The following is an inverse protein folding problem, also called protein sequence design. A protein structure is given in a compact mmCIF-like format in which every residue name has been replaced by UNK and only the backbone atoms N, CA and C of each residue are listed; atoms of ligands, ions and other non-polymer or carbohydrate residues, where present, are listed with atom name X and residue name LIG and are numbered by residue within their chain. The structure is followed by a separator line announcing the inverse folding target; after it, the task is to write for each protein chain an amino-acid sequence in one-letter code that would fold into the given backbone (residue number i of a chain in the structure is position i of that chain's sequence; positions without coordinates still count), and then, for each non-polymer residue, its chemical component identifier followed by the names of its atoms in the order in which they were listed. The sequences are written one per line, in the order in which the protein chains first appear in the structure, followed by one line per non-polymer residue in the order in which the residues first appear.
data_IF_632500440013
#
_entry.id   IF_632500440013
#
_cell.length_a   1.000
_cell.length_b   1.000
_cell.length_c   1.000
_cell.angle_alpha   90.00
_cell.angle_beta   90.00
_cell.angle_gamma   90.00
#
_symmetry.space_group_name_H-M   'P 1'
#
loop_
_entity.id
_entity.type
_entity.pdbx_description
1 polymer ?
#
# COMPACT_ATOMS: atom_id res chain seq x y z
N UNK A 1 6.79 -32.03 -6.36
CA UNK A 1 6.43 -30.71 -6.91
C UNK A 1 8.17 -30.09 -7.49
N UNK A 2 8.60 -29.75 -8.34
CA UNK A 2 9.26 -28.70 -8.31
C UNK A 2 9.45 -27.12 -8.93
N UNK A 3 10.00 -26.04 -7.93
CA UNK A 3 9.22 -24.78 -8.24
C UNK A 3 10.14 -24.13 -9.01
N UNK A 4 10.32 -23.66 -9.52
CA UNK A 4 11.18 -23.14 -10.83
C UNK A 4 11.09 -21.21 -10.94
N UNK A 5 10.00 -20.67 -11.26
CA UNK A 5 9.80 -19.81 -11.10
C UNK A 5 8.63 -19.30 -10.47
N UNK A 6 8.68 -18.25 -9.71
CA UNK A 6 7.74 -17.43 -8.70
C UNK A 6 7.43 -15.66 -9.41
N UNK A 7 5.97 -15.42 -9.13
CA UNK A 7 6.08 -14.06 -9.62
C UNK A 7 5.75 -12.84 -8.20
N UNK A 8 6.35 -12.03 -7.89
CA UNK A 8 5.66 -11.23 -6.97
C UNK A 8 4.96 -9.90 -7.16
N UNK A 9 3.51 -10.02 -7.16
CA UNK A 9 3.09 -8.71 -7.45
C UNK A 9 3.27 -7.62 -6.30
N UNK A 10 4.26 -7.12 -6.78
CA UNK A 10 5.10 -5.84 -6.11
C UNK A 10 6.26 -4.58 -7.41
N UNK A 11 6.29 -4.11 -6.87
CA UNK A 11 7.27 -3.50 -8.20
C UNK A 11 8.58 -4.67 -7.91
N UNK A 12 9.25 -4.11 -8.72
CA UNK A 12 10.69 -4.65 -8.85
C UNK A 12 11.69 -3.80 -8.01
N UNK A 13 12.39 -4.36 -7.24
CA UNK A 13 13.80 -3.40 -6.54
C UNK A 13 14.90 -3.27 -7.23
N UNK A 14 15.08 -1.77 -6.69
CA UNK A 14 16.22 -1.41 -7.77
C UNK A 14 17.66 -1.93 -7.75
N UNK A 15 17.64 -3.11 -6.90
CA UNK A 15 18.54 -4.28 -7.15
C UNK A 15 18.09 -5.04 -6.33
N UNK A 16 18.21 -6.28 -7.43
CA UNK A 16 17.31 -7.74 -7.05
C UNK A 16 18.13 -8.04 -5.74
N UNK A 17 19.40 -8.32 -5.87
CA UNK A 17 19.93 -9.06 -4.72
C UNK A 17 19.72 -8.17 -3.07
N UNK A 18 19.24 -6.92 -2.85
CA UNK A 18 18.75 -6.18 -2.06
C UNK A 18 17.12 -7.01 -1.84
N UNK A 19 16.52 -7.77 -2.74
CA UNK A 19 14.93 -7.77 -2.34
C UNK A 19 15.44 -9.30 -1.01
N UNK A 20 14.16 -8.64 -0.55
CA UNK A 20 13.86 -10.04 0.57
C UNK A 20 13.33 -11.34 0.02
N UNK A 21 13.28 -11.22 -1.08
CA UNK A 21 12.92 -12.44 -2.20
C UNK A 21 13.98 -12.84 -2.51
N UNK A 22 15.32 -12.59 -2.78
CA UNK A 22 16.65 -13.19 -3.11
C UNK A 22 16.72 -14.55 -3.04
N UNK A 23 16.93 -14.83 -2.02
CA UNK A 23 16.85 -16.35 -0.97
C UNK A 23 15.97 -16.76 -1.80
N UNK A 24 15.00 -16.98 -2.41
CA UNK A 24 14.36 -18.10 -3.17
C UNK A 24 15.27 -18.28 -4.50
N UNK A 25 16.30 -17.52 -5.21
CA UNK A 25 17.56 -17.25 -6.14
C UNK A 25 18.40 -18.26 -5.81
N UNK A 26 18.66 -17.32 -4.57
CA UNK A 26 20.13 -18.41 -4.16
C UNK A 26 20.21 -19.52 -3.42
N UNK A 27 18.84 -19.68 -2.59
CA UNK A 27 18.75 -20.81 -1.48
C UNK A 27 18.20 -22.03 -2.32
N UNK A 28 17.42 -21.55 -3.23
CA UNK A 28 16.27 -22.65 -3.80
C UNK A 28 16.33 -22.75 -5.33
N UNK A 29 17.62 -21.73 -6.19
CA UNK A 29 17.50 -21.61 -7.40
C UNK A 29 15.91 -21.82 -8.15
N UNK A 30 14.96 -20.51 -7.48
CA UNK A 30 13.63 -20.32 -7.98
C UNK A 30 13.90 -18.52 -8.60
N UNK A 31 13.46 -18.67 -9.78
CA UNK A 31 13.37 -17.49 -10.94
C UNK A 31 12.47 -16.89 -10.28
N UNK A 32 12.72 -15.29 -9.91
CA UNK A 32 12.05 -14.65 -9.30
C UNK A 32 11.52 -12.90 -10.08
N UNK A 33 10.62 -13.34 -10.60
CA UNK A 33 9.92 -11.99 -11.66
C UNK A 33 8.82 -10.51 -10.64
N UNK A 34 8.87 -10.07 -10.98
CA UNK A 34 8.19 -8.63 -10.24
C UNK A 34 6.89 -7.90 -11.54
N UNK A 35 6.14 -7.92 -11.18
CA UNK A 35 5.21 -7.10 -11.50
C UNK A 35 4.06 -6.92 -10.71
N UNK A 36 3.25 -5.12 -10.63
CA UNK A 36 3.02 -4.29 -10.15
C UNK A 36 1.15 -4.77 -10.63
N UNK A 37 0.42 -5.79 -10.11
CA UNK A 37 -1.00 -6.40 -10.49
C UNK A 37 -2.33 -4.83 -9.73
N UNK A 38 -1.91 -4.06 -9.15
CA UNK A 38 -2.43 -2.66 -9.42
C UNK A 38 -1.49 -1.77 -9.69
N UNK A 39 -2.21 -0.35 -9.76
CA UNK A 39 -1.53 0.95 -10.03
C UNK A 39 -2.28 1.95 -9.21
N UNK A 40 -1.96 2.71 -8.52
CA UNK A 40 -2.43 4.46 -8.41
C UNK A 40 -2.78 5.03 -9.47
N UNK A 41 -3.74 5.25 -9.29
CA UNK A 41 -4.49 6.62 -10.34
C UNK A 41 -4.99 7.92 -9.39
N UNK A 42 -4.81 9.03 -9.91
CA UNK A 42 -4.66 10.24 -9.01
C UNK A 42 -6.64 10.29 -9.49
N UNK A 43 -7.12 10.78 -8.87
CA UNK A 43 -8.53 11.74 -9.28
C UNK A 43 -7.86 13.00 -9.76
N UNK A 44 -9.04 12.68 -10.74
CA UNK A 44 -9.06 14.45 -11.48
C UNK A 44 -9.52 15.71 -11.12
N UNK A 45 -9.26 16.41 -11.07
CA UNK A 45 -9.71 17.73 -10.20
C UNK A 45 -11.58 17.87 -10.30
N UNK A 46 -11.65 17.50 -11.29
CA UNK A 46 -13.31 17.65 -11.73
C UNK A 46 -14.46 16.50 -10.70
N UNK A 47 -13.57 15.14 -10.00
CA UNK A 47 -13.78 14.46 -9.35
C UNK A 47 -13.55 14.42 -7.74
N UNK A 48 -12.64 15.71 -7.71
CA UNK A 48 -12.35 16.41 -6.45
C UNK A 48 -13.57 17.16 -5.74
N UNK A 49 -13.55 18.09 -7.09
CA UNK A 49 -14.89 18.83 -6.47
C UNK A 49 -16.47 18.24 -6.45
N UNK A 50 -16.36 17.19 -6.91
CA UNK A 50 -18.12 16.52 -6.77
C UNK A 50 -18.17 16.25 -5.20
N UNK A 51 -16.84 16.06 -4.38
CA UNK A 51 -16.73 15.89 -3.14
C UNK A 51 -17.21 16.96 -2.42
N UNK A 52 -17.10 18.69 -2.81
CA UNK A 52 -17.65 19.49 -1.86
C UNK A 52 -16.67 19.84 -1.31
N UNK A 53 -15.49 19.66 -0.71
CA UNK A 53 -14.46 19.96 0.00
C UNK A 53 -13.69 20.92 -0.63
N UNK A 54 -13.44 22.28 0.43
CA UNK A 54 -12.83 23.18 -0.08
C UNK A 54 -11.98 23.15 0.73
N UNK A 55 -10.18 22.98 -0.15
CA UNK A 55 -9.17 22.95 0.67
C UNK A 55 -8.42 24.22 1.14
N UNK A 56 -8.76 25.26 1.07
CA UNK A 56 -8.44 26.43 1.98
C UNK A 56 -9.04 26.58 3.30
N UNK A 57 -10.26 25.96 3.69
CA UNK A 57 -10.83 26.02 4.56
C UNK A 57 -9.95 25.47 6.03
N UNK A 58 -8.44 24.30 5.76
CA UNK A 58 -7.62 23.46 6.43
C UNK A 58 -6.68 24.19 6.40
N UNK A 59 -5.89 23.98 7.95
CA UNK A 59 -4.67 24.71 8.25
C UNK A 59 -3.90 23.98 8.62
N UNK A 60 -4.40 22.52 8.94
CA UNK A 60 -3.44 21.00 9.17
C UNK A 60 -3.79 20.29 8.00
N UNK A 61 -2.68 19.00 7.87
CA UNK A 61 -2.99 18.45 6.72
C UNK A 61 -2.36 16.95 7.31
N UNK A 62 -2.70 15.85 7.33
CA UNK A 62 -2.19 14.39 7.79
C UNK A 62 -1.68 13.33 6.23
N UNK A 63 -0.56 13.29 6.52
CA UNK A 63 -0.13 12.45 5.69
C UNK A 63 0.25 11.11 6.21
N UNK A 64 -0.43 10.01 5.40
CA UNK A 64 -0.37 8.81 5.95
C UNK A 64 0.94 8.04 5.01
N UNK A 65 0.68 8.46 3.89
CA UNK A 65 1.24 7.84 2.44
C UNK A 65 2.26 9.11 1.58
N UNK A 66 3.26 8.39 0.75
CA UNK A 66 4.30 9.47 -0.35
C UNK A 66 2.55 9.61 -0.86
N UNK A 67 2.25 8.59 -1.62
CA UNK A 67 1.09 8.88 -2.45
C UNK A 67 -0.10 9.75 -2.08
N UNK A 68 -0.54 9.84 -0.63
CA UNK A 68 -1.09 11.04 0.11
C UNK A 68 -1.07 12.61 -0.21
N UNK A 69 0.51 12.41 0.18
CA UNK A 69 1.75 13.74 -0.51
C UNK A 69 1.14 14.52 -1.55
N UNK A 70 2.08 13.28 -2.97
CA UNK A 70 1.60 13.54 -4.39
C UNK A 70 0.23 13.76 -5.20
N UNK A 71 -0.59 12.93 -4.35
CA UNK A 71 -1.93 13.30 -4.68
C UNK A 71 -2.50 15.06 -4.21
N UNK A 72 -2.43 15.24 -2.96
CA UNK A 72 -2.52 16.47 -2.10
C UNK A 72 -2.44 17.36 -2.97
N UNK A 73 -0.54 17.96 -3.51
CA UNK A 73 0.14 18.96 -3.97
C UNK A 73 -0.34 18.79 -5.46
N UNK A 74 -0.87 17.44 -6.00
CA UNK A 74 -1.15 17.56 -7.53
C UNK A 74 -2.52 18.56 -7.56
N UNK A 75 -3.33 18.10 -6.77
CA UNK A 75 -4.91 18.64 -6.21
C UNK A 75 -4.69 20.05 -5.96
N UNK A 76 -3.65 20.45 -5.08
CA UNK A 76 -3.66 21.73 -4.66
C UNK A 76 -3.37 22.52 -5.90
N UNK A 77 -2.46 22.07 -6.25
CA UNK A 77 -2.04 22.89 -7.33
C UNK A 77 -3.14 23.05 -8.79
N UNK A 78 -3.81 21.95 -9.01
CA UNK A 78 -5.19 21.73 -10.18
C UNK A 78 -6.24 22.84 -9.63
N UNK A 79 -6.61 23.44 -8.39
CA UNK A 79 -7.76 24.13 -7.80
C UNK A 79 -6.69 25.27 -7.22
N UNK A 80 -5.33 25.90 -7.68
CA UNK A 80 -5.19 26.82 -7.82
C UNK A 80 -4.93 27.09 -5.91
N UNK A 81 -4.32 26.31 -5.22
CA UNK A 81 -4.49 26.60 -3.60
C UNK A 81 -3.41 27.26 -3.03
N UNK A 82 -3.52 28.28 -2.68
CA UNK A 82 -2.25 29.27 -2.03
C UNK A 82 -2.14 28.29 -0.88
N UNK A 83 -0.48 27.49 -0.87
CA UNK A 83 -0.49 27.25 0.26
C UNK A 83 0.67 28.01 1.11
N UNK A 84 -0.46 28.34 2.07
CA UNK A 84 0.68 29.54 3.27
C UNK A 84 1.89 28.81 4.28
N UNK A 85 2.09 29.95 4.49
CA UNK A 85 3.45 29.48 4.94
C UNK A 85 2.98 28.65 6.73
N UNK A 86 1.32 28.89 7.27
CA UNK A 86 1.13 28.63 7.88
C UNK A 86 0.96 26.89 8.29
N UNK A 87 0.64 26.59 7.00
CA UNK A 87 -0.14 24.97 7.40
C UNK A 87 1.05 24.11 7.88
N UNK A 88 0.45 23.45 8.48
CA UNK A 88 0.91 22.49 9.44
C UNK A 88 0.56 20.70 8.75
N UNK A 89 1.67 20.08 8.79
CA UNK A 89 1.79 18.65 8.08
C UNK A 89 2.07 17.78 9.27
N UNK A 90 1.01 16.62 9.74
CA UNK A 90 1.76 15.73 10.82
C UNK A 90 1.92 14.46 9.54
N UNK A 91 2.80 14.07 9.78
CA UNK A 91 3.24 12.64 8.73
C UNK A 91 3.02 11.22 10.14
N UNK A 92 2.61 10.51 9.45
CA UNK A 92 2.85 8.62 10.01
C UNK A 92 4.14 8.61 10.24
N UNK A 93 5.08 9.07 9.52
CA UNK A 93 6.62 8.43 9.56
C UNK A 93 7.45 9.43 9.09
N UNK A 94 8.76 9.71 9.41
CA UNK A 94 10.05 10.73 8.86
C UNK A 94 10.16 10.69 7.67
N UNK A 95 10.21 9.38 7.32
CA UNK A 95 10.25 9.05 5.49
C UNK A 95 9.31 10.13 4.73
N UNK A 96 8.11 10.28 5.16
CA UNK A 96 7.04 10.73 4.83
C UNK A 96 7.49 11.95 4.87
N UNK A 97 7.45 12.59 6.07
CA UNK A 97 7.96 13.93 6.31
C UNK A 97 9.47 14.65 5.67
N UNK A 98 10.23 13.70 5.40
CA UNK A 98 11.16 13.94 5.02
C UNK A 98 10.50 14.08 3.32
N UNK A 99 9.74 13.75 2.27
CA UNK A 99 9.40 13.16 1.28
C UNK A 99 8.66 14.62 0.38
N UNK A 100 8.24 15.14 1.87
CA UNK A 100 7.16 16.72 2.13
C UNK A 100 8.29 17.74 1.12
N UNK A 101 9.51 17.61 1.19
CA UNK A 101 10.92 18.52 0.79
C UNK A 101 10.39 18.40 -0.46
N UNK A 102 9.63 17.49 -1.61
CA UNK A 102 9.62 17.61 -2.88
C UNK A 102 8.68 19.12 -3.44
N UNK A 103 7.74 19.26 -2.21
CA UNK A 103 6.51 20.07 -2.49
C UNK A 103 6.57 21.29 -1.46
N UNK A 104 7.43 21.61 -0.44
CA UNK A 104 7.53 22.66 0.37
C UNK A 104 8.93 22.68 0.87
N UNK A 105 9.17 23.86 1.45
CA UNK A 105 10.63 23.48 2.42
C UNK A 105 10.25 23.08 3.54
N UNK A 106 11.38 22.30 3.98
CA UNK A 106 11.18 21.62 5.20
C UNK A 106 11.03 22.68 6.36
N UNK A 107 10.60 22.65 7.72
CA UNK A 107 10.59 23.21 8.88
C UNK A 107 9.99 22.30 9.57
N UNK A 108 10.70 22.16 10.54
CA UNK A 108 11.09 21.23 11.87
C UNK A 108 9.93 21.13 12.68
N UNK A 109 9.22 22.57 12.90
CA UNK A 109 8.10 23.21 13.50
C UNK A 109 6.48 22.90 13.05
N UNK A 110 6.48 22.60 11.97
CA UNK A 110 5.65 22.38 10.96
C UNK A 110 5.39 21.01 10.20
N UNK A 111 6.42 20.58 9.97
CA UNK A 111 6.74 18.72 9.52
C UNK A 111 6.50 17.99 10.75
N UNK A 112 5.95 17.65 11.26
CA UNK A 112 5.66 16.42 12.95
C UNK A 112 5.57 15.24 12.21
N UNK A 113 6.15 14.29 12.32
CA UNK A 113 5.71 12.83 12.15
C UNK A 113 5.99 11.84 13.43
N UNK A 114 5.48 10.82 13.97
CA UNK A 114 5.45 9.61 14.42
C UNK A 114 6.43 8.72 13.88
N UNK A 115 6.67 7.92 14.28
CA UNK A 115 7.69 6.97 14.11
C UNK A 115 6.80 5.72 13.47
N UNK A 116 5.90 5.25 12.99
CA UNK A 116 5.24 4.57 11.77
C UNK A 116 4.07 3.75 13.28
N UNK A 117 3.97 5.02 14.27
CA UNK A 117 2.75 4.46 15.09
C UNK A 117 1.62 4.90 14.90
N UNK A 118 0.53 4.42 14.45
CA UNK A 118 -0.94 5.10 14.91
C UNK A 118 -1.36 5.22 16.23
N UNK A 119 -0.20 4.86 17.38
CA UNK A 119 -0.87 6.03 18.88
C UNK A 119 -0.41 7.37 18.91
N UNK A 120 1.44 6.80 17.96
CA UNK A 120 2.10 8.34 18.17
C UNK A 120 1.31 9.41 17.12
N UNK A 121 0.71 9.24 16.14
CA UNK A 121 0.23 9.87 15.05
C UNK A 121 -0.83 10.62 15.77
N UNK A 122 -2.01 9.89 16.24
CA UNK A 122 -3.14 10.18 17.11
C UNK A 122 -2.75 11.15 18.55
N UNK A 123 -1.69 10.53 18.78
CA UNK A 123 -1.04 11.66 20.20
C UNK A 123 -1.06 13.20 19.28
N UNK A 124 -0.16 13.44 18.54
CA UNK A 124 0.07 14.40 17.55
C UNK A 124 -1.05 15.29 17.24
N UNK A 125 -1.98 14.51 16.42
CA UNK A 125 -3.26 14.77 16.46
C UNK A 125 -4.05 16.13 17.62
N UNK A 126 -4.15 14.89 18.83
CA UNK A 126 -4.62 14.99 20.38
C UNK A 126 -3.74 16.94 20.47
N UNK A 127 -2.55 16.93 20.03
CA UNK A 127 -1.40 18.28 20.36
C UNK A 127 -2.04 19.39 19.90
N UNK A 128 -2.46 18.90 18.63
CA UNK A 128 -2.93 20.01 17.65
C UNK A 128 -4.42 20.37 17.10
N UNK A 129 -5.19 19.88 18.25
CA UNK A 129 -6.56 19.53 18.00
C UNK A 129 -7.55 20.74 17.90
N UNK A 130 -6.47 22.27 18.08
CA UNK A 130 -7.36 23.50 18.02
C UNK A 130 -7.36 23.39 16.22
N UNK A 131 -6.46 22.48 15.35
CA UNK A 131 -6.62 22.66 13.94
C UNK A 131 -7.81 22.17 13.14
N UNK A 132 -7.88 22.75 11.80
CA UNK A 132 -8.97 22.40 11.10
C UNK A 132 -8.11 21.28 10.18
N UNK A 133 -7.82 20.28 10.12
CA UNK A 133 -7.54 19.09 9.46
C UNK A 133 -8.19 18.47 7.86
N UNK A 134 -7.33 18.37 7.01
CA UNK A 134 -7.66 17.76 5.86
C UNK A 134 -6.96 16.28 6.19
N UNK A 135 -7.51 15.53 5.53
CA UNK A 135 -6.66 13.68 5.45
C UNK A 135 -7.21 13.26 4.08
N UNK A 136 -6.01 13.56 3.01
CA UNK A 136 -6.07 12.75 1.67
C UNK A 136 -6.24 11.54 2.12
N UNK A 137 -6.64 10.69 1.31
CA UNK A 137 -6.87 9.78 1.02
C UNK A 137 -7.11 8.87 -0.19
N UNK A 138 -7.30 7.34 -0.07
CA UNK A 138 -7.41 6.81 -1.53
C UNK A 138 -8.91 6.55 -1.46
N UNK A 139 -9.49 6.94 -2.36
CA UNK A 139 -11.33 6.16 -2.63
C UNK A 139 -11.57 4.99 -1.88
N UNK A 140 -10.68 3.87 -2.03
CA UNK A 140 -10.67 2.68 -1.73
C UNK A 140 -9.71 2.33 -0.75
N UNK A 141 -10.01 3.19 0.43
CA UNK A 141 -9.66 3.43 2.27
C UNK A 141 -9.94 2.11 2.85
N UNK A 142 -8.70 1.60 3.49
CA UNK A 142 -9.04 0.54 4.08
C UNK A 142 -9.22 0.93 5.76
N UNK A 143 -9.32 -0.10 6.64
CA UNK A 143 -9.23 -0.16 8.04
C UNK A 143 -8.47 0.90 9.09
N UNK A 144 -7.10 0.76 8.47
CA UNK A 144 -6.20 1.70 9.12
C UNK A 144 -6.67 3.13 8.68
N UNK A 145 -7.25 3.88 7.31
CA UNK A 145 -7.45 5.10 7.42
C UNK A 145 -9.14 5.16 8.33
N UNK A 146 -9.97 4.25 8.23
CA UNK A 146 -11.53 4.20 9.31
C UNK A 146 -11.15 4.06 10.43
N UNK A 147 -9.87 3.71 11.20
CA UNK A 147 -9.30 3.68 12.41
C UNK A 147 -8.88 5.37 12.77
N UNK A 148 -8.21 5.54 11.74
CA UNK A 148 -8.01 7.07 12.07
C UNK A 148 -8.93 7.92 12.02
N UNK A 149 -10.36 7.74 11.23
CA UNK A 149 -11.20 8.84 11.01
C UNK A 149 -11.80 8.75 13.07
N UNK A 150 -12.05 7.48 12.94
CA UNK A 150 -12.96 7.03 14.63
C UNK A 150 -12.11 8.06 15.72
N UNK A 151 -10.42 7.51 15.76
CA UNK A 151 -9.66 7.96 16.50
C UNK A 151 -10.00 9.82 16.20
N UNK A 152 -10.38 10.61 15.36
CA UNK A 152 -10.09 11.99 15.05
C UNK A 152 -11.58 12.12 15.55
N UNK A 153 -12.57 11.34 15.25
CA UNK A 153 -14.00 11.81 15.78
C UNK A 153 -13.64 11.29 17.44
N UNK A 154 -13.72 10.55 17.85
CA UNK A 154 -13.57 10.63 19.29
C UNK A 154 -12.89 11.53 19.95
N UNK A 155 -12.00 12.45 19.76
CA UNK A 155 -10.82 13.47 19.77
C UNK A 155 -11.88 14.66 19.73
N UNK A 156 -12.61 14.82 18.85
CA UNK A 156 -13.05 15.95 18.78
C UNK A 156 -12.55 16.83 17.94
N UNK A 157 -11.72 16.65 17.18
CA UNK A 157 -11.27 17.91 16.15
C UNK A 157 -11.86 17.76 14.97
N UNK A 158 -11.89 18.87 14.67
CA UNK A 158 -12.78 19.64 13.23
C UNK A 158 -11.75 19.02 11.84
N UNK A 159 -12.14 17.87 11.34
CA UNK A 159 -11.40 17.19 10.18
C UNK A 159 -12.22 17.08 8.96
N UNK A 160 -12.32 16.88 7.70
CA UNK A 160 -12.71 16.02 6.62
C UNK A 160 -11.69 15.26 6.10
N UNK A 161 -12.06 14.12 5.67
CA UNK A 161 -11.27 13.24 4.14
C UNK A 161 -11.63 13.64 3.12
N UNK A 162 -10.90 13.62 2.20
CA UNK A 162 -11.36 13.69 0.70
C UNK A 162 -10.26 12.63 0.14
N UNK A 163 -10.96 11.63 -0.78
CA UNK A 163 -10.65 11.19 -1.42
C UNK A 163 -9.39 11.80 -2.88
N UNK A 164 -8.42 11.51 -3.05
CA UNK A 164 -7.51 12.19 -4.06
C UNK A 164 -7.34 11.00 -5.13
N UNK A 165 -6.97 10.03 -4.54
CA UNK A 165 -6.40 8.83 -6.10
C UNK A 165 -7.18 7.63 -5.39
N UNK A 166 -7.15 6.72 -6.39
CA UNK A 166 -7.52 5.25 -6.31
C UNK A 166 -6.59 4.09 -6.40
N UNK A 167 -6.73 3.05 -5.86
CA UNK A 167 -6.33 1.93 -6.59
C UNK A 167 -7.27 0.80 -7.63
N UNK A 168 -6.38 1.10 -8.83
CA UNK A 168 -7.08 0.02 -9.94
C UNK A 168 -6.04 -0.88 -10.33
N UNK A 169 -6.85 -1.64 -11.10
CA UNK A 169 -6.60 -2.87 -11.89
C UNK A 169 -5.38 -2.66 -12.54
N UNK A 170 -3.80 -3.01 -12.26
CA UNK A 170 -3.47 -3.48 -13.96
C UNK A 170 -3.88 -3.71 -14.90
N UNK A 171 -3.24 -3.27 -15.98
CA UNK A 171 -3.46 -4.58 -17.37
C UNK A 171 -2.27 -5.53 -17.41
N UNK A 172 -2.77 -6.73 -17.44
CA UNK A 172 -2.01 -7.95 -17.47
C UNK A 172 -1.93 -8.14 -18.44
N UNK A 173 -2.35 -8.37 -19.16
CA UNK A 173 -3.01 -8.75 -20.48
C UNK A 173 -1.65 -9.28 -21.24
N UNK A 174 0.03 -8.59 -21.14
CA UNK A 174 0.84 -9.13 -21.22
C UNK A 174 1.12 -10.08 -20.08
N UNK A 175 0.85 -10.46 -19.23
CA UNK A 175 1.37 -11.54 -18.09
C UNK A 175 1.00 -12.77 -18.47
N UNK A 176 1.70 -14.05 -18.36
CA UNK A 176 1.00 -15.57 -18.77
C UNK A 176 1.51 -16.58 -17.63
N UNK A 177 0.25 -16.30 -16.50
CA UNK A 177 0.02 -17.16 -15.11
C UNK A 177 0.68 -18.36 -15.04
N UNK A 178 0.28 -19.13 -16.60
CA UNK A 178 0.87 -20.44 -15.98
C UNK A 178 2.54 -20.76 -16.38
N UNK A 179 2.76 -20.15 -16.81
CA UNK A 179 4.93 -19.82 -16.59
C UNK A 179 5.31 -19.33 -15.27
N UNK A 180 4.41 -19.68 -14.81
CA UNK A 180 4.89 -19.49 -12.94
C UNK A 180 4.18 -20.67 -12.02
N UNK A 181 4.98 -20.88 -10.96
CA UNK A 181 4.79 -21.79 -10.01
C UNK A 181 4.48 -21.51 -8.85
N UNK A 182 4.33 -20.17 -8.90
CA UNK A 182 4.18 -19.53 -7.37
C UNK A 182 3.93 -17.96 -7.52
N UNK A 183 2.50 -17.82 -7.21
CA UNK A 183 1.85 -16.04 -7.26
C UNK A 183 1.83 -15.97 -5.91
N UNK A 184 2.82 -14.87 -5.79
CA UNK A 184 2.84 -13.85 -4.42
C UNK A 184 1.93 -12.69 -4.62
N UNK A 185 0.89 -12.43 -3.68
CA UNK A 185 -0.51 -11.43 -4.08
C UNK A 185 -0.37 -10.96 -2.93
N UNK A 186 -0.65 -9.27 -2.82
CA UNK A 186 -0.17 -8.73 -2.06
C UNK A 186 -1.62 -7.86 -1.52
N UNK A 187 -2.76 -7.84 -2.35
CA UNK A 187 -3.53 -6.81 -1.66
C UNK A 187 -4.80 -7.05 -2.93
N UNK A 188 -6.19 -6.81 -2.09
CA UNK A 188 -7.55 -7.32 -3.09
C UNK A 188 -7.68 -6.81 -4.31
N UNK A 189 -7.33 -5.64 -4.59
CA UNK A 189 -7.20 -4.79 -6.85
C UNK A 189 -6.65 -6.26 -6.85
N UNK A 190 -5.33 -6.29 -6.71
CA UNK A 190 -4.36 -6.56 -7.27
C UNK A 190 -4.86 -8.36 -7.53
N UNK A 191 -5.60 -9.12 -6.46
CA UNK A 191 -6.55 -10.34 -6.71
C UNK A 191 -7.67 -10.24 -8.11
N UNK A 192 -7.94 -8.88 -7.49
CA UNK A 192 -9.23 -8.58 -8.99
C UNK A 192 -8.78 -8.48 -10.46
N UNK A 193 -7.67 -8.24 -10.27
CA UNK A 193 -7.32 -6.96 -11.54
C UNK A 193 -6.17 -8.55 -12.30
N UNK A 194 -5.68 -10.03 -11.31
CA UNK A 194 -4.97 -11.27 -11.74
C UNK A 194 -6.94 -11.86 -12.14
N UNK A 195 -7.58 -11.91 -11.20
CA UNK A 195 -8.88 -12.57 -11.88
C UNK A 195 -9.67 -12.00 -13.01
N UNK A 196 -9.86 -11.05 -13.16
CA UNK A 196 -10.05 -10.06 -14.56
C UNK A 196 -9.64 -10.60 -15.60
N UNK A 197 -8.22 -10.03 -15.75
CA UNK A 197 -7.33 -10.89 -16.45
C UNK A 197 -7.51 -12.46 -17.17
N UNK A 198 -8.03 -13.31 -16.23
CA UNK A 198 -7.48 -14.68 -16.39
C UNK A 198 -8.79 -15.39 -15.43
N UNK A 199 -9.72 -15.28 -16.31
CA UNK A 199 -10.94 -15.39 -15.79
C UNK A 199 -11.16 -17.33 -15.92
N UNK A 200 -10.32 -17.54 -16.70
CA UNK A 200 -9.75 -19.61 -16.78
C UNK A 200 -9.08 -19.79 -16.14
N UNK A 201 -8.31 -19.11 -15.62
CA UNK A 201 -6.92 -19.17 -14.77
C UNK A 201 -7.75 -20.61 -13.82
N UNK A 202 -7.16 -21.58 -14.00
CA UNK A 202 -6.82 -22.97 -13.42
C UNK A 202 -5.78 -23.24 -12.54
N UNK A 203 -5.79 -23.04 -10.80
CA UNK A 203 -4.25 -23.12 -10.10
C UNK A 203 -3.16 -24.16 -10.08
N UNK A 204 -4.63 -25.24 -10.52
CA UNK A 204 -3.68 -27.00 -10.63
C UNK A 204 -2.65 -26.97 -9.58
N UNK A 205 -1.64 -27.57 -9.33
CA UNK A 205 -0.59 -28.09 -8.20
C UNK A 205 0.57 -26.30 -8.52
N UNK A 206 -0.22 -25.05 -8.39
CA UNK A 206 0.68 -23.80 -8.25
C UNK A 206 0.04 -23.42 -6.85
N UNK A 207 1.30 -22.65 -6.25
CA UNK A 207 1.03 -21.96 -5.00
C UNK A 207 0.85 -20.81 -5.09
N UNK A 208 -0.36 -20.23 -4.27
CA UNK A 208 -0.63 -19.04 -3.93
C UNK A 208 -0.28 -18.60 -2.90
N UNK A 209 0.69 -17.77 -2.36
CA UNK A 209 1.09 -16.92 -1.33
C UNK A 209 0.31 -15.51 -0.90
N UNK A 210 -0.11 -15.42 -0.33
CA UNK A 210 -1.57 -13.87 -0.23
C UNK A 210 -1.03 -13.37 1.48
N UNK A 211 -0.51 -11.97 1.40
CA UNK A 211 -0.48 -11.54 2.34
C UNK A 211 -1.70 -10.70 2.60
N UNK A 212 -2.11 -10.28 3.77
CA UNK A 212 -2.97 -9.78 4.57
C UNK A 212 -4.36 -10.59 4.11
N UNK A 213 -5.45 -10.53 5.39
CA UNK A 213 -6.85 -11.27 5.46
C UNK A 213 -7.24 -10.71 4.33
N UNK A 214 -7.90 -9.71 3.98
CA UNK A 214 -7.95 -9.25 2.92
C UNK A 214 -7.97 -9.81 1.66
N UNK A 215 -6.61 -9.87 1.38
CA UNK A 215 -6.32 -10.92 0.34
C UNK A 215 -6.28 -12.13 -0.16
N UNK A 216 -6.32 -12.46 1.19
CA UNK A 216 -7.22 -14.47 1.45
C UNK A 216 -8.20 -14.24 1.08
N UNK A 217 -9.15 -13.43 1.66
CA UNK A 217 -10.11 -13.52 1.35
C UNK A 217 -10.82 -13.48 -0.27
N UNK A 218 -10.06 -12.15 -0.75
CA UNK A 218 -10.29 -12.19 -2.28
C UNK A 218 -9.68 -13.36 -3.21
N UNK A 219 -8.99 -13.85 -2.64
CA UNK A 219 -8.37 -15.39 -3.35
C UNK A 219 -10.12 -16.61 -3.26
N UNK A 220 -9.94 -16.82 -1.82
CA UNK A 220 -11.18 -17.54 -1.72
C UNK A 220 -12.64 -17.07 -2.57
N UNK A 221 -12.94 -15.95 -2.44
CA UNK A 221 -14.01 -15.92 -3.30
C UNK A 221 -14.05 -15.68 -4.93
N UNK A 222 -12.89 -15.55 -5.30
CA UNK A 222 -12.20 -16.63 -6.59
C UNK A 222 -12.08 -18.02 -6.54
N UNK A 223 -12.51 -18.31 -5.66
CA UNK A 223 -12.34 -19.93 -6.02
C UNK A 223 -10.83 -20.71 -5.92
N UNK A 224 -9.61 -19.66 -5.70
CA UNK A 224 -8.53 -19.86 -5.54
C UNK A 224 -7.91 -20.26 -3.88
N UNK A 225 -7.30 -21.18 -3.89
CA UNK A 225 -6.58 -21.97 -2.80
C UNK A 225 -5.63 -20.97 -1.96
N UNK A 226 -5.30 -20.55 -0.95
CA UNK A 226 -3.93 -19.64 -0.35
C UNK A 226 -3.22 -20.91 0.32
N UNK A 227 -1.99 -21.26 -0.37
CA UNK A 227 -1.03 -22.06 0.21
C UNK A 227 -0.39 -21.55 1.80
N UNK A 228 0.09 -20.65 1.11
CA UNK A 228 1.36 -19.72 1.86
C UNK A 228 -0.22 -18.48 2.35
N UNK A 229 -0.03 -18.03 3.53
CA UNK A 229 -0.63 -16.72 4.32
C UNK A 229 0.35 -16.28 5.22
N UNK A 230 0.58 -14.99 5.27
CA UNK A 230 0.86 -13.71 6.09
C UNK A 230 0.20 -12.55 6.38
N UNK A 231 0.01 -11.94 7.45
CA UNK A 231 0.81 -12.17 8.51
C UNK A 231 -0.22 -13.11 9.62
N UNK A 232 0.96 -14.51 10.42
CA UNK A 232 0.03 -15.00 11.16
C UNK A 232 0.56 -14.70 12.42
N UNK A 233 0.08 -15.53 13.26
CA UNK A 233 0.18 -15.26 14.78
C UNK A 233 1.88 -15.73 14.91
N UNK A 234 2.46 -16.74 14.19
CA UNK A 234 3.91 -17.08 14.45
C UNK A 234 4.89 -16.32 13.28
N UNK A 235 4.30 -15.81 12.30
CA UNK A 235 4.89 -15.04 11.00
C UNK A 235 4.55 -13.93 10.70
N UNK A 236 5.33 -12.82 10.57
CA UNK A 236 5.01 -11.60 10.02
C UNK A 236 5.26 -11.29 8.82
N UNK A 237 6.00 -11.60 8.43
CA UNK A 237 6.71 -11.26 6.79
C UNK A 237 6.33 -12.44 5.94
N UNK A 238 6.00 -12.24 4.71
CA UNK A 238 5.58 -12.72 3.42
C UNK A 238 6.73 -14.02 3.05
N UNK A 239 8.29 -12.97 3.11
CA UNK A 239 9.45 -13.71 2.74
C UNK A 239 9.49 -14.78 3.61
N UNK A 240 9.47 -14.77 4.82
CA UNK A 240 9.68 -15.80 5.98
C UNK A 240 8.83 -17.08 6.16
N UNK A 241 7.18 -16.53 5.73
CA UNK A 241 6.09 -17.73 5.55
C UNK A 241 6.64 -18.46 4.33
N UNK A 242 7.38 -17.75 2.98
CA UNK A 242 7.81 -18.61 1.94
C UNK A 242 9.02 -19.50 2.52
N UNK A 243 9.56 -19.13 3.04
CA UNK A 243 11.26 -19.82 3.78
C UNK A 243 10.46 -20.99 4.29
N UNK A 244 10.00 -20.93 4.93
CA UNK A 244 9.03 -22.00 6.16
C UNK A 244 7.91 -23.19 5.50
N UNK A 245 7.74 -22.39 4.27
CA UNK A 245 6.83 -23.04 3.57
C UNK A 245 7.99 -24.15 2.65
N UNK A 246 8.83 -23.54 2.00
CA UNK A 246 9.74 -24.21 1.07
C UNK A 246 10.49 -25.24 1.83
N UNK A 247 11.62 -24.68 2.98
CA UNK A 247 11.87 -26.05 4.03
C UNK A 247 11.16 -27.11 4.25
N UNK A 248 9.52 -27.43 3.91
CA UNK A 248 9.00 -28.44 4.01
C UNK A 248 9.01 -29.18 2.99
N UNK A 249 9.12 -28.48 1.82
CA UNK A 249 8.63 -29.24 0.44
C UNK A 249 9.70 -29.55 -0.45
N UNK A 250 10.85 -28.31 -0.29
CA UNK A 250 11.80 -28.44 -0.99
C UNK A 250 13.48 -28.78 -0.04
N UNK A 251 14.44 -29.43 -0.42
CA UNK A 251 15.71 -29.66 0.01
C UNK A 251 16.36 -28.31 -0.26
N UNK A 252 17.21 -27.48 0.63
CA UNK A 252 17.61 -25.87 0.00
C UNK A 252 19.10 -26.75 -0.89
N UNK A 253 19.89 -25.84 -1.71
CA UNK A 253 20.60 -26.14 -2.64
C UNK A 253 22.01 -26.09 -1.33
N UNK A 254 22.64 -27.13 -1.22
CA UNK A 254 24.12 -27.36 -0.77
C UNK A 254 24.73 -26.52 -1.64
N UNK A 255 25.86 -25.54 -0.53
CA UNK A 255 26.80 -24.74 -1.27
C UNK A 255 27.94 -25.57 -1.28
#
# INVERSE_FOLDING_TARGET
MKIKRAIVSQPAPAELEKSPYYFLTKKYNIKVDYLKFFQIEGLSSLEFRQQKITLADYNAVIFTSKHSVDHYFRIAKDVRLEITESMKYLCMSEAIALYLQKYTSFRKRKNLHANHSFKELVDLVKKHRTEKFFLPTSENSGAETDALKEAMTALHVDFVAGAMYRSIPSDLSSFTPIDYDMLVLFSPIGVQGFTNSFPDFQQEERIIAAYGKGTQEALTQAGLTVNISAPTATVSSMPTAIEEYLAKIMKPRRK
#
